data_IF_650235256127
#
_entry.id   IF_650235256127
#
_cell.length_a   1.000
_cell.length_b   1.000
_cell.length_c   1.000
_cell.angle_alpha   90.00
_cell.angle_beta   90.00
_cell.angle_gamma   90.00
#
_symmetry.space_group_name_H-M   'P 1'
#
loop_
_entity.id
_entity.type
_entity.pdbx_description
1 polymer ?
#
# COMPACT_ATOMS: atom_id res chain seq x y z
N UNK A 1 -5.21 -21.77 -16.92
CA UNK A 1 -3.70 -22.40 -16.62
C UNK A 1 -2.78 -23.18 -16.76
N UNK A 2 -3.29 -24.56 -17.67
CA UNK A 2 -2.94 -25.98 -18.17
C UNK A 2 -1.71 -26.11 -17.53
N UNK A 3 -1.14 -26.41 -16.51
CA UNK A 3 0.24 -26.68 -16.49
C UNK A 3 0.31 -28.02 -15.34
N UNK A 4 0.39 -29.53 -15.75
CA UNK A 4 0.13 -30.40 -15.41
C UNK A 4 1.12 -30.91 -14.45
N UNK A 5 1.98 -29.82 -13.88
CA UNK A 5 2.76 -30.05 -12.84
C UNK A 5 2.87 -28.72 -11.67
N UNK A 6 1.50 -28.43 -10.86
CA UNK A 6 1.32 -27.78 -10.07
C UNK A 6 2.45 -28.39 -8.61
N UNK A 7 2.93 -27.32 -8.08
CA UNK A 7 3.49 -28.07 -6.14
C UNK A 7 2.77 -28.56 -6.01
N UNK A 8 1.69 -28.65 -5.32
CA UNK A 8 0.61 -29.79 -5.20
C UNK A 8 0.88 -30.67 -5.87
N UNK A 9 0.93 -31.19 -6.54
CA UNK A 9 0.78 -32.43 -7.57
C UNK A 9 2.32 -33.66 -7.50
N UNK A 10 3.41 -32.44 -7.17
CA UNK A 10 4.86 -32.90 -6.81
C UNK A 10 5.38 -33.43 -5.22
N UNK A 11 4.44 -32.34 -4.43
CA UNK A 11 4.68 -32.96 -3.26
C UNK A 11 3.60 -33.37 -2.04
N UNK A 12 2.30 -32.93 -2.85
CA UNK A 12 1.31 -33.29 -1.47
C UNK A 12 0.41 -34.64 -2.62
N UNK A 13 -0.01 -35.64 -2.32
CA UNK A 13 -1.35 -36.07 -2.83
C UNK A 13 -2.67 -35.38 -2.73
N UNK A 14 -2.82 -34.35 -3.67
CA UNK A 14 -3.97 -33.85 -3.60
C UNK A 14 -5.41 -34.51 -3.85
N UNK A 15 -5.39 -35.80 -3.98
CA UNK A 15 -6.50 -36.43 -3.59
C UNK A 15 -7.10 -36.81 -1.83
N UNK A 16 -6.31 -36.33 -1.28
CA UNK A 16 -6.73 -35.84 -0.25
C UNK A 16 -7.54 -34.50 0.35
N UNK A 17 -7.31 -33.69 -0.23
CA UNK A 17 -7.37 -32.26 0.00
C UNK A 17 -9.10 -32.24 -1.01
N UNK A 18 -10.44 -31.79 -0.02
CA UNK A 18 -11.55 -32.30 -0.08
C UNK A 18 -11.61 -31.02 -1.17
N UNK A 19 -11.51 -29.76 -1.63
CA UNK A 19 -11.75 -28.76 -2.49
C UNK A 19 -11.13 -28.02 -3.13
N UNK A 20 -11.19 -27.13 -3.65
CA UNK A 20 -10.16 -26.25 -4.89
C UNK A 20 -9.98 -24.82 -3.95
N UNK A 21 -11.14 -24.82 -2.51
CA UNK A 21 -10.12 -23.67 -1.88
C UNK A 21 -9.45 -24.29 -0.88
N UNK A 22 -9.56 -24.96 -0.58
CA UNK A 22 -8.03 -25.84 0.35
C UNK A 22 -6.57 -25.97 -0.55
N UNK A 23 -6.73 -26.48 -1.48
CA UNK A 23 -5.77 -27.28 -2.55
C UNK A 23 -5.32 -25.16 -2.67
N UNK A 24 -5.95 -24.11 -2.60
CA UNK A 24 -5.70 -22.83 -2.89
C UNK A 24 -4.64 -22.47 -1.57
N UNK A 25 -5.67 -22.71 -0.07
CA UNK A 25 -5.23 -21.99 0.69
C UNK A 25 -3.72 -22.90 1.45
N UNK A 26 -3.70 -24.30 1.32
CA UNK A 26 -2.23 -25.21 1.31
C UNK A 26 -1.06 -24.41 0.62
N UNK A 27 -1.21 -24.34 -0.95
CA UNK A 27 0.01 -23.89 -1.68
C UNK A 27 0.19 -22.34 -1.37
N UNK A 28 -0.78 -21.19 -1.02
CA UNK A 28 -0.82 -19.88 -0.41
C UNK A 28 0.60 -19.94 1.16
N UNK A 29 0.11 -21.07 1.61
CA UNK A 29 0.74 -21.27 3.45
C UNK A 29 2.21 -21.35 2.89
N UNK A 30 2.77 -22.98 2.19
CA UNK A 30 4.12 -22.87 2.01
C UNK A 30 4.37 -21.44 0.70
N UNK A 31 4.18 -20.53 0.11
CA UNK A 31 4.24 -19.58 -0.77
C UNK A 31 4.18 -18.43 1.01
N UNK A 32 3.70 -18.12 1.78
CA UNK A 32 3.73 -17.19 3.15
C UNK A 32 5.03 -17.95 3.62
N UNK A 33 5.25 -19.54 3.98
CA UNK A 33 6.73 -19.71 4.13
C UNK A 33 8.05 -19.33 3.73
N UNK A 34 7.93 -19.83 2.01
CA UNK A 34 8.54 -19.14 1.52
C UNK A 34 9.10 -17.89 1.96
N UNK A 35 8.14 -16.90 1.54
CA UNK A 35 8.32 -15.34 1.52
C UNK A 35 8.99 -15.26 3.02
N UNK A 36 8.60 -15.77 4.51
CA UNK A 36 8.98 -15.15 5.61
C UNK A 36 10.62 -16.12 6.15
N UNK A 37 11.08 -16.87 5.22
CA UNK A 37 12.39 -17.44 5.55
C UNK A 37 13.42 -16.68 5.61
N UNK A 38 13.63 -15.46 5.05
CA UNK A 38 14.40 -14.57 4.91
C UNK A 38 14.22 -13.61 6.19
N UNK A 39 13.54 -13.88 7.07
CA UNK A 39 13.34 -12.99 8.50
C UNK A 39 13.84 -14.50 9.42
N UNK A 40 14.38 -15.33 9.18
CA UNK A 40 14.73 -16.81 9.91
C UNK A 40 16.31 -16.48 10.22
N UNK A 41 16.69 -17.03 11.47
CA UNK A 41 18.76 -16.93 11.42
C UNK A 41 19.01 -18.09 10.81
N UNK A 42 18.00 -18.83 10.17
CA UNK A 42 18.72 -20.09 9.69
C UNK A 42 17.79 -20.30 8.18
N UNK A 43 18.57 -20.15 6.92
CA UNK A 43 17.83 -20.38 5.87
C UNK A 43 17.07 -21.82 5.44
N UNK A 44 16.36 -22.03 5.44
CA UNK A 44 15.55 -22.95 4.84
C UNK A 44 15.28 -23.20 3.40
N UNK A 45 15.52 -23.72 1.89
CA UNK A 45 15.77 -23.63 1.06
C UNK A 45 14.26 -23.74 0.23
N UNK A 46 13.44 -23.10 0.99
CA UNK A 46 11.73 -23.84 0.36
C UNK A 46 11.50 -23.05 -0.73
N UNK A 47 11.75 -21.84 -1.28
CA UNK A 47 11.98 -21.73 -2.76
C UNK A 47 12.26 -22.81 -3.57
N UNK A 48 12.92 -23.37 -3.66
CA UNK A 48 13.10 -24.83 -4.12
C UNK A 48 12.09 -26.09 -4.85
N UNK A 49 11.00 -25.99 -3.96
CA UNK A 49 9.82 -26.28 -4.04
C UNK A 49 9.03 -25.97 -5.06
N UNK A 50 9.14 -24.39 -5.87
CA UNK A 50 8.73 -23.91 -6.57
C UNK A 50 9.35 -23.62 -7.83
N UNK A 51 8.33 -23.68 -9.08
CA UNK A 51 9.70 -23.45 -10.41
C UNK A 51 9.34 -21.80 -10.32
N UNK A 52 10.23 -21.65 -11.14
CA UNK A 52 10.12 -19.35 -11.54
C UNK A 52 8.79 -19.39 -12.07
N UNK A 53 8.63 -20.23 -12.90
CA UNK A 53 6.98 -19.72 -13.27
C UNK A 53 5.68 -19.89 -12.12
N UNK A 54 5.65 -20.77 -11.13
CA UNK A 54 4.94 -20.35 -10.08
C UNK A 54 5.32 -19.53 -8.99
N UNK A 55 6.04 -19.05 -9.00
CA UNK A 55 6.86 -17.65 -8.34
C UNK A 55 6.41 -16.66 -8.84
N UNK A 56 6.40 -16.47 -10.11
CA UNK A 56 6.11 -14.93 -11.04
C UNK A 56 4.40 -15.25 -11.11
N UNK A 57 3.69 -16.45 -11.03
CA UNK A 57 2.17 -16.18 -11.00
C UNK A 57 1.56 -16.12 -9.63
N UNK A 58 2.22 -16.54 -8.36
CA UNK A 58 1.86 -16.32 -7.02
C UNK A 58 2.44 -14.69 -6.90
N UNK A 59 3.67 -14.52 -7.30
CA UNK A 59 3.67 -12.99 -7.35
C UNK A 59 2.06 -11.94 -7.40
N UNK A 60 1.99 -12.16 -9.14
CA UNK A 60 1.13 -11.48 -9.60
C UNK A 60 -0.54 -11.45 -9.11
N UNK A 61 -0.48 -12.97 -8.31
CA UNK A 61 -1.76 -13.33 -7.29
C UNK A 61 -1.86 -12.47 -6.31
N UNK A 62 -0.88 -12.36 -5.65
CA UNK A 62 -0.96 -11.74 -4.46
C UNK A 62 -0.87 -10.28 -4.80
N UNK A 63 -0.04 -9.72 -5.71
CA UNK A 63 -0.08 -8.27 -6.05
C UNK A 63 -1.68 -7.52 -5.97
N UNK A 64 -2.61 -8.52 -7.19
CA UNK A 64 -3.31 -7.92 -7.90
C UNK A 64 -4.41 -8.10 -5.91
N UNK A 65 -4.07 -9.23 -5.32
CA UNK A 65 -4.91 -9.01 -4.26
C UNK A 65 -5.03 -7.95 -3.36
N UNK A 66 -4.00 -7.79 -3.11
CA UNK A 66 -3.35 -6.10 -2.56
C UNK A 66 -3.59 -5.18 -3.43
N UNK A 67 -3.38 -5.31 -4.72
CA UNK A 67 -4.03 -3.66 -5.40
C UNK A 67 -5.57 -3.24 -5.29
N UNK A 68 -6.25 -4.99 -5.38
CA UNK A 68 -7.87 -4.86 -5.45
C UNK A 68 -8.36 -4.48 -3.94
N UNK A 69 -7.40 -4.47 -2.48
CA UNK A 69 -7.94 -4.32 -1.24
C UNK A 69 -7.70 -2.60 -0.84
N UNK A 70 -5.95 -2.05 -1.55
CA UNK A 70 -5.50 -1.10 -1.29
C UNK A 70 -5.54 -0.33 -1.79
N UNK A 71 -4.94 -0.62 -3.43
CA UNK A 71 -4.62 0.43 -4.53
C UNK A 71 -5.98 1.07 -4.70
N UNK A 72 -5.74 1.63 -6.10
CA UNK A 72 -7.08 2.57 -7.01
C UNK A 72 -7.64 1.33 -7.53
N UNK A 73 -7.94 0.68 -7.64
CA UNK A 73 -8.90 -0.55 -8.58
C UNK A 73 -10.65 0.05 -8.42
N UNK A 74 -10.89 0.30 -9.66
CA UNK A 74 -11.65 0.85 -10.06
C UNK A 74 -13.47 0.18 -10.09
N UNK A 75 -13.09 -1.30 -9.58
CA UNK A 75 -14.32 -2.19 -9.44
C UNK A 75 -14.10 -2.49 -7.81
N UNK A 76 -13.87 -2.33 -6.79
CA UNK A 76 -13.85 -2.14 -5.53
C UNK A 76 -14.03 -0.31 -5.05
N UNK A 77 -14.24 0.46 -5.73
CA UNK A 77 -14.18 1.80 -5.68
C UNK A 77 -13.41 2.17 -4.26
N UNK A 78 -12.15 1.45 -4.08
CA UNK A 78 -11.66 1.13 -2.67
C UNK A 78 -11.74 1.74 -1.46
N UNK A 79 -12.67 0.69 -1.43
CA UNK A 79 -13.30 0.76 0.66
C UNK A 79 -12.14 0.56 1.40
N UNK A 80 -11.22 -0.41 0.83
CA UNK A 80 -10.24 -0.69 2.16
C UNK A 80 -9.36 0.67 2.37
N UNK A 81 -9.03 1.12 0.86
CA UNK A 81 -8.10 2.79 1.27
C UNK A 81 -9.11 3.83 1.18
N UNK A 82 -10.27 3.57 1.20
CA UNK A 82 -10.84 4.58 1.65
C UNK A 82 -10.86 5.07 2.95
N UNK A 83 -10.94 3.81 3.57
CA UNK A 83 -10.43 4.33 5.17
C UNK A 83 -9.20 4.86 5.69
N UNK A 84 -8.11 4.33 5.37
CA UNK A 84 -6.88 5.20 5.72
C UNK A 84 -6.73 6.54 5.11
N UNK A 85 -7.37 7.49 4.59
CA UNK A 85 -7.79 8.75 4.73
C UNK A 85 -7.76 9.29 5.32
N UNK A 86 -8.62 8.76 6.66
CA UNK A 86 -8.58 9.32 8.13
C UNK A 86 -7.15 9.17 8.46
N UNK A 87 -6.47 8.09 8.68
CA UNK A 87 -5.16 7.87 9.33
C UNK A 87 -4.87 9.13 8.31
N UNK A 88 -4.17 9.42 6.95
CA UNK A 88 -3.63 10.68 6.18
C UNK A 88 -4.07 11.64 6.74
N UNK A 89 -5.20 12.38 7.08
CA UNK A 89 -6.26 13.14 7.81
C UNK A 89 -5.70 13.28 9.18
N UNK A 90 -5.29 12.44 9.41
CA UNK A 90 -4.61 13.05 11.25
C UNK A 90 -3.31 13.22 10.99
N UNK A 91 -2.62 12.59 10.74
CA UNK A 91 -1.43 12.52 10.38
C UNK A 91 -1.14 14.50 9.98
N UNK A 92 -1.70 14.60 9.09
CA UNK A 92 -1.93 16.10 8.43
C UNK A 92 -2.27 17.21 9.48
N UNK A 93 -2.81 16.56 10.46
CA UNK A 93 -3.54 18.10 11.09
C UNK A 93 -2.53 17.83 12.35
N UNK A 94 -2.04 16.51 12.91
CA UNK A 94 -0.91 16.29 13.87
C UNK A 94 0.11 17.78 13.38
N UNK A 95 0.63 17.77 12.47
CA UNK A 95 1.58 17.72 11.86
C UNK A 95 1.75 19.38 11.42
N UNK A 96 0.41 19.71 11.06
CA UNK A 96 -0.39 21.12 10.83
C UNK A 96 -0.12 21.98 12.97
N UNK A 97 -1.03 21.27 13.23
CA UNK A 97 -0.46 21.54 14.79
C UNK A 97 0.57 21.57 15.59
N UNK A 98 1.35 21.07 15.59
CA UNK A 98 3.13 21.24 15.57
C UNK A 98 3.69 22.31 15.01
N UNK A 99 3.23 22.72 13.74
CA UNK A 99 4.12 23.68 12.96
C UNK A 99 2.89 25.11 13.84
N UNK A 100 2.43 25.21 13.83
CA UNK A 100 1.52 26.62 14.43
C UNK A 100 2.17 26.24 16.18
N UNK A 101 2.96 25.53 16.89
CA UNK A 101 2.86 25.50 17.98
C UNK A 101 4.65 25.55 18.15
N UNK A 102 5.24 25.44 16.57
CA UNK A 102 6.57 25.57 16.77
C UNK A 102 7.65 24.62 17.72
N UNK A 103 6.49 23.06 17.50
CA UNK A 103 7.39 22.02 18.19
C UNK A 103 8.20 21.42 17.31
N UNK A 104 9.46 21.54 17.87
CA UNK A 104 10.64 20.33 17.11
C UNK A 104 10.33 19.16 17.69
N UNK A 105 10.54 18.36 16.75
CA UNK A 105 10.39 16.81 17.07
C UNK A 105 10.77 15.87 16.09
N UNK A 106 10.19 14.56 16.53
CA UNK A 106 9.69 13.37 15.65
C UNK A 106 8.46 13.10 16.10
N UNK A 107 7.16 12.80 15.47
CA UNK A 107 6.23 12.12 15.54
C UNK A 107 6.32 10.61 14.60
N UNK A 108 6.24 9.70 15.87
CA UNK A 108 6.13 8.31 14.85
C UNK A 108 5.00 7.10 15.11
N UNK A 109 4.19 7.09 14.02
CA UNK A 109 3.36 6.36 14.20
C UNK A 109 3.82 5.18 13.22
N UNK A 110 3.40 3.81 14.42
CA UNK A 110 3.56 2.31 14.00
C UNK A 110 2.14 1.75 13.40
N UNK A 111 2.34 0.97 12.20
CA UNK A 111 0.99 0.00 11.19
C UNK A 111 1.49 -0.86 10.66
N UNK A 112 0.67 -1.88 10.25
CA UNK A 112 0.67 -2.45 9.18
C UNK A 112 0.84 -2.30 7.69
N UNK A 113 1.64 -2.69 6.96
CA UNK A 113 1.75 -2.43 5.35
C UNK A 113 0.67 -1.96 4.70
N UNK A 114 0.01 -3.09 5.16
CA UNK A 114 -1.38 -2.08 4.54
C UNK A 114 -2.14 -1.49 4.61
N UNK A 115 -2.07 -0.72 5.68
CA UNK A 115 -2.28 1.18 6.23
C UNK A 115 -1.57 2.30 5.14
N UNK A 116 -0.27 1.26 5.30
CA UNK A 116 0.71 2.03 4.55
C UNK A 116 0.53 2.09 2.98
N UNK A 117 0.51 1.13 2.56
CA UNK A 117 0.12 0.85 1.04
C UNK A 117 -1.35 1.91 0.83
N UNK A 118 -2.29 1.60 1.59
CA UNK A 118 -3.69 2.41 1.66
C UNK A 118 -3.07 4.35 1.53
N UNK A 119 -2.40 4.61 2.45
CA UNK A 119 -2.04 5.98 2.51
C UNK A 119 -1.45 6.46 0.93
N UNK A 120 -0.61 5.28 0.78
CA UNK A 120 0.37 6.03 -0.67
C UNK A 120 -0.99 5.75 -1.60
N UNK A 121 -1.84 5.30 -1.75
CA UNK A 121 -2.71 5.45 -2.26
C UNK A 121 -3.92 6.95 -2.15
N UNK A 122 -4.09 7.03 -1.14
CA UNK A 122 -4.61 8.22 -0.72
C UNK A 122 -3.74 9.84 -1.09
N UNK A 123 -2.45 9.71 -0.64
CA UNK A 123 -1.49 10.53 -1.23
C UNK A 123 -1.11 10.69 -3.02
N UNK A 124 -2.06 9.58 -3.52
CA UNK A 124 -1.50 9.86 -5.07
C UNK A 124 -0.22 10.02 -5.70
N UNK A 125 0.74 9.28 -4.62
CA UNK A 125 2.17 9.19 -5.36
C UNK A 125 2.40 8.38 -6.17
N UNK A 126 3.25 9.27 -6.68
CA UNK A 126 4.12 8.76 -7.69
C UNK A 126 3.22 7.16 -8.67
N UNK A 127 3.70 6.03 -8.42
CA UNK A 127 2.87 5.12 -9.64
C UNK A 127 1.72 4.07 -8.58
N UNK A 128 1.50 4.77 -7.41
CA UNK A 128 0.56 4.02 -6.37
C UNK A 128 -0.86 4.83 -6.54
N UNK A 129 -1.11 5.58 -7.42
CA UNK A 129 -1.92 6.49 -8.30
C UNK A 129 -2.44 6.12 -9.21
N UNK A 130 -1.90 4.79 -9.68
CA UNK A 130 -1.86 4.20 -10.86
C UNK A 130 -3.42 3.28 -11.07
N UNK A 131 -4.26 3.75 -11.78
CA UNK A 131 -5.47 2.45 -11.75
C UNK A 131 -5.09 1.15 -12.74
N UNK A 132 -5.53 -0.02 -12.66
CA UNK A 132 -5.37 -0.83 -13.41
C UNK A 132 -6.32 -1.71 -13.48
N UNK A 133 -6.88 -2.14 -14.97
CA UNK A 133 -7.72 -3.04 -15.26
C UNK A 133 -7.59 -4.57 -14.77
N UNK A 134 -6.41 -5.36 -14.91
CA UNK A 134 -6.31 -6.15 -14.11
C UNK A 134 -4.82 -6.63 -13.98
N UNK A 135 -4.82 -7.74 -12.92
CA UNK A 135 -3.65 -8.29 -12.59
C UNK A 135 -2.16 -8.10 -13.34
N UNK A 136 -1.82 -7.87 -14.91
CA UNK A 136 -0.80 -7.59 -15.41
C UNK A 136 -0.47 -6.09 -15.68
N UNK A 137 -1.71 -5.38 -15.83
CA UNK A 137 -1.72 -3.92 -15.22
C UNK A 137 -0.87 -3.53 -13.77
N UNK A 138 -1.45 -3.97 -13.29
CA UNK A 138 -1.01 -3.87 -11.79
C UNK A 138 -0.03 -4.21 -11.65
N UNK A 139 0.75 -5.09 -12.06
CA UNK A 139 2.02 -5.74 -11.86
C UNK A 139 2.75 -4.04 -12.58
N UNK A 140 2.38 -3.79 -13.63
CA UNK A 140 3.47 -3.07 -13.91
C UNK A 140 3.73 -1.96 -13.22
N UNK A 141 2.54 -1.56 -12.68
CA UNK A 141 2.89 0.16 -11.78
C UNK A 141 2.40 0.22 -9.97
N UNK A 142 2.05 -0.74 -9.43
CA UNK A 142 1.36 -1.08 -8.33
C UNK A 142 2.53 -2.33 -7.95
N UNK A 143 3.21 -2.16 -7.00
CA UNK A 143 4.31 -3.21 -6.46
C UNK A 143 3.65 -3.92 -5.15
N UNK A 144 3.11 -4.47 -3.59
CA UNK A 144 3.32 -4.44 -2.74
C UNK A 144 4.41 -4.38 -2.21
N UNK A 145 5.18 -5.23 -2.62
CA UNK A 145 6.79 -5.48 -1.98
C UNK A 145 7.77 -4.69 -2.34
N UNK A 146 7.16 -3.43 -2.92
CA UNK A 146 7.86 -2.21 -2.34
C UNK A 146 7.96 -1.21 -1.25
N UNK A 147 6.93 -2.28 -0.51
CA UNK A 147 6.30 -2.04 0.98
C UNK A 147 7.40 -2.95 1.89
N UNK A 148 8.76 -3.45 2.24
CA UNK A 148 9.07 -4.19 2.71
C UNK A 148 8.74 -4.54 4.46
N UNK A 149 9.15 -5.49 5.19
CA UNK A 149 9.37 -5.29 6.41
C UNK A 149 10.36 -4.08 7.20
N UNK A 150 9.62 -2.94 7.93
CA UNK A 150 10.53 -1.87 8.09
C UNK A 150 10.44 -0.86 7.14
N UNK A 151 9.16 -1.08 5.96
CA UNK A 151 9.20 0.06 4.95
C UNK A 151 8.69 1.43 6.13
N UNK A 152 9.06 2.18 5.14
CA UNK A 152 8.28 3.68 6.37
C UNK A 152 8.39 4.91 5.53
N UNK A 153 7.64 5.70 5.67
CA UNK A 153 6.88 6.94 4.95
C UNK A 153 7.65 7.90 6.08
N UNK A 154 7.78 8.94 5.56
CA UNK A 154 8.91 9.82 6.44
C UNK A 154 7.65 11.64 5.17
N UNK A 155 7.59 12.04 5.86
CA UNK A 155 7.09 13.75 6.10
C UNK A 155 8.32 14.55 6.92
N UNK A 156 9.04 15.10 6.07
CA UNK A 156 9.83 16.18 6.66
C UNK A 156 10.24 17.79 6.48
N UNK A 157 9.77 18.35 7.53
CA UNK A 157 9.28 19.61 7.39
C UNK A 157 10.82 20.76 7.54
N UNK A 158 10.57 21.79 6.58
CA UNK A 158 12.00 22.75 6.61
C UNK A 158 11.16 23.98 6.51
N UNK A 159 11.73 25.15 7.48
CA UNK A 159 11.43 26.04 7.48
C UNK A 159 12.65 27.25 8.01
N UNK A 160 13.05 28.12 7.55
CA UNK A 160 14.37 28.80 7.72
C UNK A 160 13.23 30.17 8.27
N UNK A 161 14.82 30.88 9.08
CA UNK A 161 14.87 32.18 10.30
C UNK A 161 14.41 33.06 9.07
N UNK A 162 13.35 33.49 8.86
CA UNK A 162 12.61 35.25 9.00
C UNK A 162 11.61 34.42 7.39
N UNK A 163 11.67 33.56 7.08
CA UNK A 163 10.68 32.69 5.62
C UNK A 163 9.01 32.28 7.09
N UNK A 164 8.43 32.42 6.37
CA UNK A 164 6.96 32.20 6.98
C UNK A 164 6.77 30.79 6.47
N UNK A 165 7.15 30.24 4.89
CA UNK A 165 6.99 29.35 4.31
C UNK A 165 7.33 28.21 4.69
N UNK A 166 6.48 27.47 4.94
CA UNK A 166 7.28 25.73 5.41
C UNK A 166 7.34 25.31 4.30
N UNK A 167 8.41 24.08 3.61
CA UNK A 167 8.84 23.02 3.02
C UNK A 167 8.44 21.76 3.70
N UNK A 168 7.54 20.87 2.89
CA UNK A 168 7.31 19.62 3.01
C UNK A 168 8.51 19.09 2.08
N UNK A 169 8.77 17.64 2.86
CA UNK A 169 9.25 16.63 1.35
C UNK A 169 8.81 14.74 2.05
N UNK A 170 8.22 14.38 1.12
CA UNK A 170 8.02 12.97 1.53
C UNK A 170 8.93 12.42 0.88
N UNK A 171 9.12 11.55 1.42
CA UNK A 171 10.34 9.90 1.38
C UNK A 171 9.43 9.01 1.77
N UNK A 172 9.76 8.03 0.72
CA UNK A 172 9.43 6.29 0.83
C UNK A 172 10.55 5.53 1.08
N UNK A 173 10.91 4.65 1.71
CA UNK A 173 12.12 4.31 2.09
C UNK A 173 13.26 4.69 2.47
N UNK A 174 13.75 6.04 2.35
CA UNK A 174 14.95 6.47 2.52
C UNK A 174 14.88 7.32 0.73
N UNK A 175 13.68 7.24 0.10
CA UNK A 175 13.95 7.76 -1.40
C UNK A 175 12.05 8.71 -1.25
N UNK A 176 12.87 9.60 -2.01
CA UNK A 176 12.28 10.59 -2.53
C UNK A 176 10.66 10.73 -3.27
N UNK A 177 9.54 10.79 -2.68
CA UNK A 177 8.21 10.37 -3.53
C UNK A 177 7.76 11.79 -3.77
N UNK A 178 7.26 11.61 -5.33
CA UNK A 178 6.72 12.36 -5.91
C UNK A 178 5.14 12.52 -5.81
N UNK A 179 4.50 13.57 -5.13
CA UNK A 179 3.32 14.28 -5.05
C UNK A 179 2.76 14.53 -6.65
N UNK A 180 1.17 14.09 -6.60
CA UNK A 180 0.42 15.00 -7.71
C UNK A 180 0.51 16.73 -7.88
N UNK A 181 1.40 17.31 -7.04
CA UNK A 181 1.37 19.27 -6.89
C UNK A 181 2.75 19.42 -7.35
N UNK A 182 2.64 20.49 -7.89
CA UNK A 182 4.27 21.39 -8.15
C UNK A 182 5.06 21.48 -7.39
N UNK A 183 6.43 20.72 -7.56
CA UNK A 183 6.96 21.34 -6.53
C UNK A 183 7.87 22.54 -6.59
N UNK A 184 8.14 22.98 -5.65
CA UNK A 184 9.18 24.33 -5.68
C UNK A 184 10.43 24.20 -6.38
N UNK A 185 11.05 23.19 -5.93
CA UNK A 185 12.29 22.44 -6.07
C UNK A 185 12.58 21.08 -6.35
N UNK A 186 13.00 20.68 -7.10
CA UNK A 186 13.26 18.91 -6.66
C UNK A 186 11.78 18.29 -5.78
N UNK A 187 12.27 17.66 -4.90
CA UNK A 187 11.15 16.94 -4.21
C UNK A 187 9.92 17.79 -3.04
N UNK A 188 10.57 19.15 -2.72
CA UNK A 188 9.34 20.07 -1.83
C UNK A 188 8.83 20.45 -2.06
N UNK A 189 7.63 20.38 -1.55
CA UNK A 189 6.50 21.16 -1.66
C UNK A 189 6.05 22.41 -0.68
N UNK A 190 5.11 23.56 -0.96
CA UNK A 190 4.80 24.39 -0.05
C UNK A 190 3.88 23.48 0.71
N UNK A 191 3.63 23.09 2.21
CA UNK A 191 2.87 22.79 2.90
C UNK A 191 1.63 23.05 3.48
N UNK A 192 1.34 24.53 2.54
CA UNK A 192 0.25 24.73 2.47
C UNK A 192 -0.68 24.18 1.68
N UNK A 193 -0.38 24.20 0.48
CA UNK A 193 -0.95 23.98 -0.42
C UNK A 193 -0.93 22.34 -0.36
N UNK A 194 0.05 21.39 0.15
CA UNK A 194 -0.14 19.80 0.56
C UNK A 194 -1.39 19.83 1.28
N UNK A 195 -1.55 20.67 2.47
CA UNK A 195 -2.24 20.65 3.67
C UNK A 195 -3.68 20.57 2.80
N UNK A 196 -3.98 21.92 2.18
CA UNK A 196 -4.87 22.20 1.44
C UNK A 196 -5.53 21.25 0.72
N UNK A 197 -4.67 20.53 -0.22
CA UNK A 197 -4.82 19.03 -1.47
C UNK A 197 -5.58 18.50 -1.01
N UNK A 198 -4.55 17.34 0.49
CA UNK A 198 -5.11 16.50 0.82
C UNK A 198 -6.35 16.60 1.80
N UNK A 199 -6.34 17.31 2.45
CA UNK A 199 -8.02 18.03 3.55
C UNK A 199 -8.80 17.86 2.39
N UNK A 200 -9.23 18.15 1.23
CA UNK A 200 -9.65 18.37 0.19
C UNK A 200 -10.07 16.84 -0.23
N UNK A 201 -9.18 16.10 -0.37
CA UNK A 201 -8.91 14.94 -0.74
C UNK A 201 -9.95 13.61 -0.04
N UNK A 202 -9.30 14.05 1.48
CA UNK A 202 -9.74 13.36 2.65
C UNK A 202 -11.61 13.26 2.31
N UNK A 203 -11.70 14.98 2.42
CA UNK A 203 -13.32 15.09 2.22
C UNK A 203 -14.45 14.48 1.53
N UNK A 204 -13.55 14.31 -0.31
CA UNK A 204 -14.05 13.20 -0.86
C UNK A 204 -14.08 12.15 -1.01
N UNK A 205 -13.41 11.60 -0.82
CA UNK A 205 -13.14 10.10 0.13
C UNK A 205 -14.08 9.73 0.83
N UNK A 206 -14.01 10.15 2.00
CA UNK A 206 -14.68 10.17 3.03
C UNK A 206 -16.02 10.01 2.94
N UNK A 207 -16.59 11.31 1.94
CA UNK A 207 -17.97 11.52 1.67
C UNK A 207 -18.87 10.40 0.64
N UNK A 208 -17.80 10.14 0.30
CA UNK A 208 -17.88 8.82 -0.88
C UNK A 208 -18.12 7.31 -0.61
N UNK A 209 -17.18 7.35 0.35
CA UNK A 209 -17.16 6.15 1.16
C UNK A 209 -18.69 5.83 2.47
N UNK A 210 -19.02 7.62 3.10
CA UNK A 210 -20.47 7.45 3.45
C UNK A 210 -21.60 6.81 2.74
N UNK A 211 -21.64 7.72 1.43
CA UNK A 211 -22.91 7.28 0.23
C UNK A 211 -22.78 5.99 -0.22
N UNK A 212 -21.07 5.25 -0.42
CA UNK A 212 -21.30 4.30 -0.36
C UNK A 212 -21.51 2.78 0.92
N UNK A 213 -21.47 3.01 1.94
CA UNK A 213 -22.17 2.21 3.21
C UNK A 213 -23.51 2.49 3.14
N UNK A 214 -24.02 3.74 2.98
CA UNK A 214 -25.78 3.72 3.16
C UNK A 214 -26.95 2.65 2.35
N UNK A 215 -25.79 3.45 0.77
CA UNK A 215 -26.19 2.35 0.08
C UNK A 215 -26.40 0.72 0.26
N UNK A 216 -25.13 0.16 0.66
CA UNK A 216 -24.96 -0.99 1.56
C UNK A 216 -25.94 -1.63 2.80
N UNK A 217 -26.28 -0.22 3.31
CA UNK A 217 -27.47 -0.96 4.52
C UNK A 217 -28.52 -0.27 4.46
N UNK A 218 -28.92 0.24 2.99
CA UNK A 218 -30.28 0.14 2.94
C UNK A 218 -31.15 -0.97 1.98
N UNK A 219 -29.73 -1.73 1.47
CA UNK A 219 -30.43 -3.05 0.77
C UNK A 219 -29.98 -4.41 1.39
N UNK A 220 -30.41 -4.15 2.65
CA UNK A 220 -30.45 -5.50 3.73
C UNK A 220 -31.44 -4.51 4.33
#
# INVERSE_FOLDING_TARGET
VGSEMCIRDRFIDVTQVESEYDKYDLIHRFWLMASLMQCLDRQVPIWDIFTEEEILAWAEIENYKYFAQKGPEPVSHGRSWGLASRTLRHLLDESAEDLVRKRHGINLSFGHDGVLMAILTNLQAGTWAREASNSKEALRSWKYWDIPMGANLQMIFYQSEGNPDVLVKFMLNEKDLRLPLEAVEASYYKWNEVYKFYIEHCDKVEKSLAETLKLSYEDF
#
